data_IF_057409059551
#
_entry.id   IF_057409059551
#
_cell.length_a   1.000
_cell.length_b   1.000
_cell.length_c   1.000
_cell.angle_alpha   90.00
_cell.angle_beta   90.00
_cell.angle_gamma   90.00
#
_symmetry.space_group_name_H-M   'P 1'
#
loop_
_entity.id
_entity.type
_entity.pdbx_description
1 polymer ?
#
# COMPACT_ATOMS: atom_id res chain seq x y z
N UNK A 1 -45.84 -2.25 -48.89
CA UNK A 1 -45.03 -1.77 -48.21
C UNK A 1 -44.96 -1.97 -46.82
N UNK A 2 -43.82 -2.94 -46.47
CA UNK A 2 -43.95 -3.35 -45.24
C UNK A 2 -42.47 -2.49 -44.71
N UNK A 3 -42.96 -1.54 -43.26
CA UNK A 3 -41.96 -0.78 -42.78
C UNK A 3 -41.52 -1.67 -41.62
N UNK A 4 -39.94 -2.10 -42.44
CA UNK A 4 -39.24 -2.96 -41.57
C UNK A 4 -38.64 -1.57 -40.27
N UNK A 5 -39.54 -2.24 -38.69
CA UNK A 5 -38.78 -0.62 -38.11
C UNK A 5 -38.09 -1.45 -37.51
N UNK A 6 -36.24 -1.18 -37.75
CA UNK A 6 -35.23 -1.67 -37.03
C UNK A 6 -35.45 -1.03 -36.01
N UNK A 7 -35.57 -2.20 -34.67
CA UNK A 7 -35.71 -2.18 -33.47
C UNK A 7 -33.72 -1.70 -32.95
N UNK A 8 -33.61 -0.89 -33.14
CA UNK A 8 -31.78 -0.75 -32.93
C UNK A 8 -31.68 -0.75 -31.60
N UNK A 9 -31.77 -1.80 -30.71
CA UNK A 9 -31.38 -2.20 -29.49
C UNK A 9 -30.19 -1.35 -29.80
N UNK A 10 -29.94 -0.43 -29.12
CA UNK A 10 -28.56 0.12 -28.62
C UNK A 10 -28.24 -0.50 -27.51
N UNK A 11 -27.69 -1.64 -27.45
CA UNK A 11 -26.98 -2.44 -26.45
C UNK A 11 -25.54 -1.52 -26.41
N UNK A 12 -26.00 -0.18 -25.18
CA UNK A 12 -24.72 -0.18 -24.86
C UNK A 12 -24.27 -0.92 -24.24
N UNK A 13 -22.93 -0.96 -24.36
CA UNK A 13 -22.11 -1.75 -23.41
C UNK A 13 -22.09 -0.47 -22.00
N UNK A 14 -22.82 -1.56 -21.29
CA UNK A 14 -22.51 -0.71 -19.55
C UNK A 14 -21.63 -1.19 -19.85
N UNK A 15 -20.32 -0.38 -20.15
CA UNK A 15 -19.22 -0.58 -19.54
C UNK A 15 -19.16 0.13 -17.65
N UNK A 16 -18.77 -1.19 -17.39
CA UNK A 16 -18.77 -1.08 -15.84
C UNK A 16 -17.84 0.21 -15.91
N UNK A 17 -18.29 1.30 -15.31
CA UNK A 17 -17.26 2.10 -14.84
C UNK A 17 -16.58 0.73 -13.50
N UNK A 18 -15.70 0.34 -13.48
CA UNK A 18 -15.37 -0.11 -12.19
C UNK A 18 -14.62 1.20 -12.17
N UNK A 19 -15.69 1.73 -10.88
CA UNK A 19 -14.82 2.93 -10.62
C UNK A 19 -13.69 2.69 -9.97
N UNK A 20 -12.77 2.77 -9.91
CA UNK A 20 -11.35 3.29 -9.51
C UNK A 20 -11.69 3.74 -8.06
N UNK A 21 -11.97 3.07 -7.14
CA UNK A 21 -12.41 3.34 -5.51
C UNK A 21 -10.96 3.32 -4.79
N UNK A 22 -10.55 4.90 -4.89
CA UNK A 22 -9.01 4.99 -4.20
C UNK A 22 -9.03 4.20 -3.04
N UNK A 23 -10.05 3.93 -2.34
CA UNK A 23 -9.61 3.62 -0.86
C UNK A 23 -9.46 2.55 -0.91
N UNK A 24 -9.69 1.46 -1.81
CA UNK A 24 -9.15 -0.19 -2.03
C UNK A 24 -7.49 -0.06 -1.87
N UNK A 25 -7.02 0.88 -2.17
CA UNK A 25 -5.46 1.05 -2.30
C UNK A 25 -4.74 1.76 -0.82
N UNK A 26 -3.77 0.87 -0.39
CA UNK A 26 -2.72 1.83 0.47
C UNK A 26 -1.60 1.84 -0.21
N UNK A 27 -1.18 3.10 -0.29
CA UNK A 27 -0.20 4.06 -0.61
C UNK A 27 1.14 4.13 0.19
N UNK A 28 2.09 3.14 0.16
CA UNK A 28 3.49 3.37 1.15
C UNK A 28 4.62 4.04 0.91
N UNK A 29 5.34 4.58 1.68
CA UNK A 29 6.53 4.95 1.61
C UNK A 29 7.23 4.72 3.21
N UNK A 30 8.66 4.82 2.73
CA UNK A 30 9.50 4.36 3.28
C UNK A 30 10.66 5.45 3.33
N UNK A 31 10.95 6.07 4.58
CA UNK A 31 11.99 7.13 4.87
C UNK A 31 13.10 6.74 5.64
N UNK A 32 14.26 6.80 4.96
CA UNK A 32 15.31 6.35 5.80
C UNK A 32 15.95 7.61 6.73
N UNK A 33 16.15 7.69 7.35
CA UNK A 33 16.50 8.43 8.71
C UNK A 33 17.64 7.75 9.47
N UNK A 34 18.25 6.53 9.17
CA UNK A 34 19.13 5.69 9.17
C UNK A 34 20.37 6.14 9.09
N UNK A 35 21.65 6.00 9.52
CA UNK A 35 23.08 6.65 8.80
C UNK A 35 23.62 5.61 7.90
N UNK A 36 22.86 4.47 7.50
CA UNK A 36 22.94 3.64 6.46
C UNK A 36 22.09 3.36 5.76
N UNK A 37 22.20 3.07 4.18
CA UNK A 37 21.70 2.49 3.54
C UNK A 37 20.11 1.36 3.87
N UNK A 38 19.28 1.03 3.67
CA UNK A 38 18.16 0.33 4.20
C UNK A 38 17.62 -0.29 2.91
N UNK A 39 17.95 -1.85 3.25
CA UNK A 39 17.87 -3.19 2.46
C UNK A 39 16.51 -3.63 2.58
N UNK A 40 15.54 -4.19 1.96
CA UNK A 40 14.40 -4.89 1.88
C UNK A 40 15.41 -6.40 1.90
N UNK A 41 14.78 -6.90 3.26
CA UNK A 41 15.57 -8.22 3.41
C UNK A 41 13.98 -9.06 3.58
N UNK A 42 12.75 -8.73 3.42
CA UNK A 42 11.74 -9.70 4.09
C UNK A 42 10.52 -9.09 3.44
N UNK A 43 9.84 -9.69 2.70
CA UNK A 43 8.28 -9.09 2.34
C UNK A 43 7.52 -10.69 2.74
N UNK A 44 6.29 -10.50 3.19
CA UNK A 44 5.21 -11.28 3.37
C UNK A 44 3.62 -10.23 3.48
N UNK A 45 2.87 -10.65 2.56
CA UNK A 45 1.23 -10.36 1.82
C UNK A 45 0.94 -11.41 2.90
N UNK A 46 -0.07 -10.81 3.66
CA UNK A 46 -0.73 -12.00 4.36
C UNK A 46 -2.11 -11.97 4.16
N UNK A 47 -2.58 -10.36 3.42
CA UNK A 47 -3.51 -10.70 2.24
C UNK A 47 -3.66 -9.44 1.90
N UNK A 48 -4.16 -9.58 0.52
CA UNK A 48 -4.14 -8.18 -0.82
C UNK A 48 -3.47 -8.69 -1.54
N UNK A 49 -3.04 -7.44 -2.33
CA UNK A 49 -1.89 -8.04 -3.49
C UNK A 49 -0.84 -6.49 -3.74
N UNK A 50 -0.01 -6.86 -4.39
CA UNK A 50 0.93 -5.48 -5.08
C UNK A 50 0.03 -4.92 -6.36
N UNK A 51 -0.41 -3.69 -6.54
CA UNK A 51 -0.52 -3.27 -7.90
C UNK A 51 0.29 -3.16 -8.38
N UNK A 52 -0.23 -3.67 -10.16
CA UNK A 52 0.55 -3.55 -10.86
C UNK A 52 1.48 -5.13 -11.07
N UNK A 53 1.11 -6.08 -10.26
CA UNK A 53 1.93 -7.25 -10.14
C UNK A 53 3.35 -7.50 -10.18
N UNK A 54 3.70 -6.45 -9.86
CA UNK A 54 5.23 -5.97 -10.01
C UNK A 54 6.20 -5.96 -8.71
N UNK A 55 6.42 -7.16 -8.29
CA UNK A 55 7.13 -6.35 -6.59
C UNK A 55 8.34 -5.70 -6.70
N UNK A 56 9.05 -5.84 -7.95
CA UNK A 56 9.97 -4.54 -8.19
C UNK A 56 9.47 -3.42 -7.99
N UNK A 57 8.22 -3.00 -7.67
CA UNK A 57 7.57 -1.27 -7.30
C UNK A 57 8.16 -1.01 -5.80
N UNK A 58 7.98 -2.23 -4.86
CA UNK A 58 8.93 -2.16 -3.87
C UNK A 58 10.01 -2.02 -3.29
N UNK A 59 10.52 -1.10 -2.39
CA UNK A 59 11.79 -0.04 -3.37
C UNK A 59 12.81 -1.49 -2.02
N UNK A 60 13.70 -1.60 -2.79
CA UNK A 60 14.49 -2.52 -2.43
C UNK A 60 15.70 -2.03 -1.59
N UNK A 61 16.25 -1.08 -2.25
CA UNK A 61 17.02 -0.01 -1.15
C UNK A 61 16.86 1.23 -1.07
N UNK A 62 17.00 2.11 -0.22
CA UNK A 62 16.37 3.32 0.35
C UNK A 62 18.41 3.99 0.84
N UNK A 63 18.79 4.98 0.27
CA UNK A 63 19.46 5.56 0.72
C UNK A 63 19.41 6.29 1.78
N UNK A 64 20.53 6.68 2.20
CA UNK A 64 20.56 7.48 3.36
C UNK A 64 19.88 8.78 3.23
N UNK A 65 18.93 9.49 4.44
CA UNK A 65 18.25 10.70 3.88
C UNK A 65 17.21 10.36 3.36
N UNK A 66 16.97 9.60 2.23
CA UNK A 66 15.74 10.06 1.32
C UNK A 66 14.52 9.24 1.42
N UNK A 67 13.61 9.69 1.24
CA UNK A 67 12.30 8.64 1.01
C UNK A 67 12.40 8.30 -0.40
N UNK A 68 11.90 6.41 -0.24
CA UNK A 68 11.28 5.58 -1.22
C UNK A 68 10.32 6.14 -2.29
N UNK A 69 10.59 5.67 -3.30
CA UNK A 69 9.26 6.07 -4.38
C UNK A 69 7.69 5.39 -3.63
N UNK A 70 6.78 5.76 -4.10
CA UNK A 70 5.54 5.78 -3.25
C UNK A 70 5.36 3.62 -3.85
N UNK A 71 4.87 2.85 -3.49
CA UNK A 71 4.25 1.87 -4.35
C UNK A 71 2.56 1.53 -3.48
N UNK A 72 1.88 0.97 -4.17
CA UNK A 72 0.70 0.41 -3.81
C UNK A 72 0.33 -1.05 -3.63
N UNK A 73 -0.61 -1.20 -2.84
CA UNK A 73 -1.38 -2.16 -2.08
C UNK A 73 -2.23 -2.58 -2.05
N UNK A 74 -3.29 -3.57 -2.40
CA UNK A 74 -4.81 -3.70 -2.84
C UNK A 74 -5.23 -4.41 -2.16
N UNK A 75 -6.41 -4.14 -1.75
CA UNK A 75 -7.28 -5.07 -0.58
C UNK A 75 -7.47 -6.10 -1.76
N UNK A 76 -8.26 -7.59 -1.70
CA UNK A 76 -9.15 -8.47 -2.12
C UNK A 76 -10.63 -8.08 -2.15
N UNK A 77 -10.92 -7.43 -1.28
CA UNK A 77 -12.37 -7.92 -1.32
C UNK A 77 -12.80 -8.21 -0.17
N UNK A 78 -12.73 -9.01 0.41
CA UNK A 78 -12.88 -10.40 0.70
C UNK A 78 -12.24 -10.23 2.35
N UNK A 79 -10.93 -9.75 2.69
CA UNK A 79 -9.96 -9.41 3.88
C UNK A 79 -9.88 -7.68 4.07
N UNK A 80 -9.11 -7.53 5.08
CA UNK A 80 -8.60 -6.33 5.49
C UNK A 80 -7.20 -6.57 4.73
N UNK A 81 -6.49 -5.48 4.39
CA UNK A 81 -4.96 -5.44 3.50
C UNK A 81 -3.70 -5.88 5.13
N UNK A 82 -3.29 -6.47 4.96
CA UNK A 82 -2.22 -7.04 5.93
C UNK A 82 -1.04 -7.62 5.08
N UNK A 83 0.19 -6.84 5.59
CA UNK A 83 1.46 -7.03 5.11
C UNK A 83 2.93 -6.67 5.65
N UNK A 84 3.47 -7.22 5.77
CA UNK A 84 4.80 -7.27 6.60
C UNK A 84 6.21 -6.69 6.16
N UNK A 85 6.48 -6.18 5.94
CA UNK A 85 8.19 -5.43 5.64
C UNK A 85 9.41 -5.68 6.69
N UNK A 86 10.38 -6.46 6.32
CA UNK A 86 12.18 -6.06 6.99
C UNK A 86 13.29 -5.73 6.81
N UNK A 87 13.24 -4.64 6.59
CA UNK A 87 14.73 -3.56 6.74
C UNK A 87 15.55 -3.96 7.28
N UNK A 88 16.75 -3.92 6.69
CA UNK A 88 17.95 -4.14 7.18
C UNK A 88 19.10 -2.34 6.67
N UNK A 89 18.92 -1.55 7.91
CA UNK A 89 19.98 -0.32 7.89
C UNK A 89 21.38 -0.32 8.32
N UNK A 90 22.11 -1.59 7.50
CA UNK A 90 23.74 -1.18 7.63
C UNK A 90 23.46 -2.58 9.32
N UNK A 91 25.26 -3.03 9.53
CA UNK A 91 25.31 -4.22 10.17
C UNK A 91 24.52 -4.38 11.48
N UNK A 92 23.99 -5.47 11.95
CA UNK A 92 23.36 -5.95 13.21
C UNK A 92 22.03 -4.38 13.43
N UNK A 93 21.22 -3.91 12.41
CA UNK A 93 20.40 -3.07 12.03
C UNK A 93 18.95 -3.45 11.58
N UNK A 94 18.32 -4.37 12.13
CA UNK A 94 17.09 -4.57 11.65
C UNK A 94 15.52 -4.35 12.39
N UNK A 95 15.10 -4.29 11.47
CA UNK A 95 13.18 -3.89 11.88
C UNK A 95 12.12 -4.48 11.11
N UNK A 96 11.65 -5.45 11.60
CA UNK A 96 9.91 -5.84 10.90
C UNK A 96 8.93 -5.20 11.28
N UNK A 97 8.30 -4.58 10.69
CA UNK A 97 7.01 -3.98 10.91
C UNK A 97 5.57 -4.51 9.38
N UNK A 98 4.70 -4.23 10.25
CA UNK A 98 3.35 -4.37 10.02
C UNK A 98 2.53 -3.53 9.44
N UNK A 99 1.85 -3.67 8.29
CA UNK A 99 0.91 -2.25 8.43
C UNK A 99 -0.73 -3.09 7.80
N UNK A 100 -1.53 -2.58 8.33
CA UNK A 100 -3.31 -2.97 7.94
C UNK A 100 -3.75 -1.86 7.41
N UNK A 101 -4.94 -2.14 6.82
CA UNK A 101 -5.52 -1.23 5.83
C UNK A 101 -7.39 -2.20 6.16
N UNK A 102 -8.33 -1.67 6.87
CA UNK A 102 -9.57 -2.20 6.78
C UNK A 102 -10.13 -2.08 5.19
N UNK A 103 -11.15 -2.93 5.14
CA UNK A 103 -11.61 -2.87 4.28
C UNK A 103 -12.59 -1.50 3.60
N UNK A 104 -12.34 -0.88 1.93
CA UNK A 104 -12.80 0.16 1.44
C UNK A 104 -14.21 0.21 1.77
N UNK A 105 -14.92 0.59 3.02
CA UNK A 105 -16.63 0.84 2.88
C UNK A 105 -16.91 1.87 3.03
N UNK A 106 -16.67 2.53 4.45
CA UNK A 106 -16.67 4.23 5.02
C UNK A 106 -15.70 4.71 5.18
N UNK A 107 -14.55 4.18 6.32
CA UNK A 107 -13.61 4.48 6.26
C UNK A 107 -12.61 3.19 6.47
N UNK A 108 -11.60 3.35 5.53
CA UNK A 108 -10.66 1.91 5.54
C UNK A 108 -9.37 2.78 6.40
N UNK A 109 -9.24 2.16 7.68
CA UNK A 109 -8.82 2.83 8.88
C UNK A 109 -6.95 1.96 8.75
N UNK A 110 -6.38 2.82 8.57
CA UNK A 110 -4.50 2.43 8.82
C UNK A 110 -4.60 2.03 10.12
N UNK A 111 -3.77 1.06 10.30
CA UNK A 111 -2.61 0.34 11.35
C UNK A 111 -1.02 -0.14 11.10
N UNK A 112 -0.07 0.97 11.55
CA UNK A 112 1.10 -0.21 12.07
C UNK A 112 1.06 -0.85 13.10
N UNK A 113 2.45 -1.41 13.17
CA UNK A 113 3.01 -1.94 14.54
C UNK A 113 4.52 -2.31 13.97
N UNK A 114 5.06 -1.96 15.09
CA UNK A 114 6.48 -2.43 14.76
C UNK A 114 6.54 -3.92 15.66
N UNK A 115 6.93 -5.31 14.87
CA UNK A 115 7.30 -6.62 15.18
C UNK A 115 7.99 -7.15 16.34
N UNK A 116 9.37 -6.56 15.49
CA UNK A 116 11.35 -6.97 15.90
C UNK A 116 11.44 -5.95 15.64
N UNK A 117 12.56 -5.63 16.65
CA UNK A 117 13.84 -4.58 16.12
C UNK A 117 15.07 -5.09 16.45
N UNK A 118 16.17 -4.60 15.76
CA UNK A 118 17.35 -4.64 16.68
C UNK A 118 18.42 -3.37 15.98
N UNK A 119 18.74 -2.56 17.61
CA UNK A 119 19.54 -1.44 17.20
C UNK A 119 18.66 -0.14 15.88
N UNK A 120 17.37 -0.59 15.32
CA UNK A 120 16.40 0.64 14.81
C UNK A 120 15.47 0.77 15.55
N UNK A 121 14.51 1.79 15.26
CA UNK A 121 13.38 2.11 15.25
C UNK A 121 12.54 2.60 14.33
N UNK A 122 11.82 1.93 14.44
CA UNK A 122 10.69 2.58 13.28
C UNK A 122 9.17 3.39 13.62
N UNK A 123 9.23 4.64 12.86
CA UNK A 123 7.88 5.34 13.21
C UNK A 123 6.98 5.50 12.42
N UNK A 124 5.43 5.51 12.19
CA UNK A 124 4.57 5.65 11.32
C UNK A 124 3.97 7.05 11.24
N UNK A 125 3.52 7.75 10.20
CA UNK A 125 2.30 8.44 9.98
C UNK A 125 1.44 7.61 9.41
N UNK A 126 -0.17 7.71 9.25
CA UNK A 126 -0.95 6.95 8.55
C UNK A 126 -2.21 8.10 8.08
N UNK A 127 -2.70 7.84 7.03
CA UNK A 127 -4.28 8.59 6.61
C UNK A 127 -5.24 7.53 6.47
N UNK A 128 -6.16 7.74 7.00
CA UNK A 128 -7.18 6.70 6.46
C UNK A 128 -7.76 7.17 5.09
N UNK A 129 -8.09 5.79 4.25
CA UNK A 129 -8.91 6.36 3.26
C UNK A 129 -10.31 6.22 3.20
N UNK A 130 -10.91 7.04 2.55
CA UNK A 130 -12.41 7.82 2.76
C UNK A 130 -12.88 7.31 1.48
N UNK A 131 -13.89 6.32 1.66
CA UNK A 131 -15.08 6.05 0.38
C UNK A 131 -15.83 7.25 -0.68
N UNK A 132 -16.31 8.17 0.72
CA UNK A 132 -17.25 9.07 0.18
C UNK A 132 -16.25 10.06 -0.64
N UNK A 133 -15.26 10.38 -0.31
CA UNK A 133 -14.02 11.72 -0.70
C UNK A 133 -12.79 11.15 -1.52
N UNK A 134 -13.23 10.24 -1.75
CA UNK A 134 -12.24 9.42 -3.21
C UNK A 134 -11.08 9.57 -2.55
N UNK A 135 -10.19 9.35 -1.19
CA UNK A 135 -9.30 9.63 -0.61
C UNK A 135 -8.76 8.59 -0.46
N UNK A 136 -7.79 7.94 -1.05
CA UNK A 136 -6.93 7.00 -0.90
C UNK A 136 -6.20 6.37 0.53
N UNK A 137 -5.76 5.47 1.64
CA UNK A 137 -5.17 5.74 2.25
C UNK A 137 -3.57 5.51 2.34
N UNK A 138 -2.79 6.14 3.25
CA UNK A 138 -1.41 6.29 3.35
C UNK A 138 -0.57 5.78 4.32
N UNK A 139 0.42 5.39 4.39
CA UNK A 139 1.46 5.11 5.50
C UNK A 139 2.90 5.80 5.02
N UNK A 140 3.32 6.36 5.80
CA UNK A 140 4.39 6.63 5.65
C UNK A 140 4.79 5.96 6.96
N UNK A 141 6.29 5.06 6.83
CA UNK A 141 7.21 4.76 8.04
C UNK A 141 8.56 5.00 7.63
N UNK A 142 9.10 6.15 8.94
CA UNK A 142 10.61 6.44 8.95
C UNK A 142 11.37 5.56 9.97
N UNK A 143 12.51 5.21 9.52
CA UNK A 143 13.30 4.33 9.95
C UNK A 143 14.60 5.13 10.70
N UNK A 144 15.25 5.04 11.92
CA UNK A 144 15.89 5.65 12.21
C UNK A 144 16.34 5.24 13.49
N UNK A 145 17.79 5.40 13.43
CA UNK A 145 18.82 4.51 14.73
C UNK A 145 18.61 4.75 15.72
N UNK A 146 18.30 4.02 16.66
CA UNK A 146 18.22 4.06 18.00
C UNK A 146 19.32 4.78 18.97
N UNK A 147 19.04 6.22 19.30
CA UNK A 147 19.68 7.23 19.68
C UNK A 147 20.09 6.41 21.36
#
# INVERSE_FOLDING_TARGET
MKKLLALLLYLYPVLGLAGDYPCIYLTIRIKNEAQSACHLVGFKMVSGYVQGANLNDIPLVIPVGQTSASFMVAEDFSDKLDLDLTYECGENKTVKFDMQKGLCRYNAVVTGSVLSTTNLDAKFEASNGLYWDNKPASIVWTLSDIS
#
